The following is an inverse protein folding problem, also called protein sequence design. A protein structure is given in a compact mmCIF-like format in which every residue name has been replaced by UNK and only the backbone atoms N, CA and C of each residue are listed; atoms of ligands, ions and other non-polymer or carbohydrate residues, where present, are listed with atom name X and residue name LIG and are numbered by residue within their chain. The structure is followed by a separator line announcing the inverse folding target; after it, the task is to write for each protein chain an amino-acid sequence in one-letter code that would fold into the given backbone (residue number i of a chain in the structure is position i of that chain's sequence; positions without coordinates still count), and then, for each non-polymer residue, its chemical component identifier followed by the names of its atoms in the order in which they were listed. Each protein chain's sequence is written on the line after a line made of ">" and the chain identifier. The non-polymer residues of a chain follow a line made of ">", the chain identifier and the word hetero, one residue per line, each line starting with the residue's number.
data_IF_784448699894
#
_entry.id   IF_784448699894
#
_cell.length_a   1.000
_cell.length_b   1.000
_cell.length_c   1.000
_cell.angle_alpha   90.00
_cell.angle_beta   90.00
_cell.angle_gamma   90.00
#
_symmetry.space_group_name_H-M   'P 1'
#
loop_
_entity.id
_entity.type
_entity.pdbx_description
1 polymer ?
#
# COMPACT_ATOMS: atom_id res chain seq x y z
N UNK A 1 9.49 15.86 10.60
CA UNK A 1 8.95 14.70 10.06
C UNK A 1 10.48 13.76 9.82
N UNK A 2 10.23 12.48 9.66
CA UNK A 2 11.73 11.65 8.98
C UNK A 2 11.66 11.89 7.54
N UNK A 3 10.31 12.41 6.83
CA UNK A 3 10.73 12.64 4.89
C UNK A 3 10.19 13.63 4.69
N UNK A 4 10.99 13.80 3.69
CA UNK A 4 10.99 15.46 3.13
C UNK A 4 9.86 15.98 2.60
N UNK A 5 9.28 14.73 1.62
CA UNK A 5 8.29 14.80 0.45
C UNK A 5 6.74 14.25 0.94
N UNK A 6 5.65 14.49 0.75
CA UNK A 6 4.10 13.79 0.67
C UNK A 6 3.93 12.67 -0.01
N UNK A 7 3.87 11.88 0.86
CA UNK A 7 3.65 10.24 0.67
C UNK A 7 2.53 10.12 -0.15
N UNK A 8 1.59 10.73 -0.04
CA UNK A 8 0.21 10.54 -0.84
C UNK A 8 0.12 10.55 -2.68
N UNK A 9 0.94 12.05 -2.70
CA UNK A 9 1.09 11.96 -4.40
C UNK A 9 2.52 12.58 -4.48
N UNK A 10 3.66 11.70 -3.99
CA UNK A 10 5.03 11.94 -4.43
C UNK A 10 5.82 12.82 -6.13
N UNK A 11 4.91 11.87 -6.77
CA UNK A 11 5.19 12.34 -7.72
C UNK A 11 5.89 11.09 -8.77
N UNK A 12 6.31 10.92 -10.22
CA UNK A 12 6.81 10.18 -10.55
C UNK A 12 5.63 8.65 -10.91
N UNK A 13 4.46 8.81 -11.10
CA UNK A 13 3.66 7.70 -11.41
C UNK A 13 3.28 7.62 -9.80
N UNK A 14 3.99 7.47 -8.63
CA UNK A 14 3.86 7.15 -7.62
C UNK A 14 2.47 7.92 -7.22
N UNK A 15 1.61 7.42 -6.28
CA UNK A 15 0.33 7.84 -5.50
C UNK A 15 -0.48 6.97 -4.73
N UNK A 16 -0.63 7.15 -3.34
CA UNK A 16 -1.43 6.42 -2.47
C UNK A 16 -2.68 6.96 -1.76
N UNK A 17 -3.88 5.95 -2.07
CA UNK A 17 -5.32 6.27 -1.44
C UNK A 17 -5.25 5.24 -0.19
N UNK A 18 -4.35 4.77 0.48
CA UNK A 18 -4.84 4.27 1.67
C UNK A 18 -5.61 4.85 2.60
N UNK A 19 -4.94 5.95 3.32
CA UNK A 19 -5.67 6.50 4.34
C UNK A 19 -7.33 6.98 4.19
N UNK A 20 -7.71 7.25 2.93
CA UNK A 20 -8.67 7.29 2.46
C UNK A 20 -9.62 5.73 2.10
N UNK A 21 -8.97 4.60 2.61
CA UNK A 21 -9.67 3.84 2.72
C UNK A 21 -9.45 2.90 1.21
N UNK A 22 -8.73 3.11 0.34
CA UNK A 22 -8.39 2.02 -0.86
C UNK A 22 -8.50 1.04 -0.79
N UNK A 23 -7.31 0.43 -0.16
CA UNK A 23 -7.46 -1.43 0.23
C UNK A 23 -7.67 -1.60 1.37
N UNK A 24 -8.98 -0.68 1.93
CA UNK A 24 -9.63 -1.46 3.17
C UNK A 24 -11.07 -2.76 2.71
N UNK A 25 -10.53 -3.22 1.76
CA UNK A 25 -11.77 -3.77 1.56
C UNK A 25 -11.06 -5.68 1.00
N UNK A 26 -12.08 -6.45 1.72
CA UNK A 26 -11.62 -7.90 1.35
C UNK A 26 -11.06 -8.40 0.08
N UNK A 27 -11.89 -7.66 -1.09
CA UNK A 27 -11.06 -7.54 -2.00
C UNK A 27 -10.76 -6.21 -2.81
N UNK A 28 -8.98 -6.23 -2.21
CA UNK A 28 -8.50 -4.82 -3.00
C UNK A 28 -7.62 -5.42 -4.11
N UNK A 29 -7.58 -6.40 -4.87
CA UNK A 29 -6.58 -6.32 -6.22
C UNK A 29 -6.82 -4.94 -7.01
N UNK A 30 -6.06 -5.12 -7.54
CA UNK A 30 -5.66 -3.74 -8.74
C UNK A 30 -7.12 -3.58 -9.60
N UNK A 31 -7.50 -4.93 -10.24
CA UNK A 31 -9.12 -4.73 -10.90
C UNK A 31 -10.47 -4.13 -10.18
N UNK A 32 -10.32 -4.61 -8.54
CA UNK A 32 -11.29 -4.48 -8.07
C UNK A 32 -11.11 -3.00 -7.62
N UNK A 33 -9.98 -2.34 -7.13
CA UNK A 33 -9.61 -1.10 -6.86
C UNK A 33 -10.19 0.15 -7.92
N UNK A 34 -9.30 -0.54 -8.83
CA UNK A 34 -8.98 -0.21 -10.46
C UNK A 34 -10.82 0.60 -10.63
N UNK A 35 -11.76 -0.70 -10.81
CA UNK A 35 -13.25 -0.07 -11.56
C UNK A 35 -13.77 0.06 -10.26
N UNK A 36 -13.94 0.46 -8.74
CA UNK A 36 -14.09 1.71 -8.11
C UNK A 36 -13.40 2.49 -7.92
N UNK A 37 -12.65 3.26 -8.50
CA UNK A 37 -11.72 4.24 -8.63
C UNK A 37 -12.22 4.70 -9.63
N UNK A 38 -12.79 3.85 -11.40
CA UNK A 38 -13.50 4.68 -12.33
C UNK A 38 -14.78 5.16 -12.14
N UNK A 39 -15.17 4.56 -11.01
CA UNK A 39 -16.70 4.42 -10.39
C UNK A 39 -16.97 5.88 -10.28
N UNK A 40 -16.09 5.90 -9.09
CA UNK A 40 -16.13 7.50 -8.22
C UNK A 40 -15.96 8.51 -9.23
N UNK A 41 -14.45 8.38 -9.92
CA UNK A 41 -14.17 9.30 -11.39
C UNK A 41 -15.30 9.10 -12.07
N UNK A 42 -16.11 8.64 -12.56
CA UNK A 42 -16.91 9.34 -13.67
C UNK A 42 -18.20 9.68 -13.05
N UNK A 43 -18.96 9.08 -11.72
CA UNK A 43 -19.78 9.60 -11.00
C UNK A 43 -19.63 11.17 -10.44
N UNK A 44 -18.42 11.69 -9.92
CA UNK A 44 -17.99 12.86 -9.52
C UNK A 44 -17.73 14.01 -10.64
N UNK A 45 -17.33 13.64 -12.10
CA UNK A 45 -16.79 13.99 -13.09
C UNK A 45 -18.34 14.98 -13.50
N UNK A 46 -19.13 14.30 -13.42
CA UNK A 46 -20.85 14.96 -14.07
C UNK A 46 -21.63 15.97 -12.87
N UNK A 47 -20.55 16.30 -11.60
CA UNK A 47 -21.07 16.92 -10.49
C UNK A 47 -21.17 18.27 -10.64
N UNK A 48 -21.88 19.36 -10.88
CA UNK A 48 -21.21 20.82 -10.74
C UNK A 48 -20.44 20.69 -9.12
N UNK A 49 -19.30 21.90 -9.24
CA UNK A 49 -18.70 21.93 -8.24
C UNK A 49 -19.01 23.03 -7.47
N UNK A 50 -20.82 22.58 -6.66
CA UNK A 50 -21.03 23.09 -6.09
C UNK A 50 -21.38 21.84 -4.39
N UNK A 51 -20.80 22.55 -3.09
CA UNK A 51 -20.99 21.42 -1.90
C UNK A 51 -22.29 20.72 -1.31
N UNK A 52 -23.50 21.03 -2.02
CA UNK A 52 -24.63 20.02 -1.87
C UNK A 52 -24.87 19.66 -2.82
N UNK A 53 -24.36 19.03 -3.99
CA UNK A 53 -24.25 18.58 -5.28
C UNK A 53 -22.88 17.30 -4.74
N UNK A 54 -22.29 18.16 -4.59
CA UNK A 54 -20.94 16.99 -4.30
C UNK A 54 -21.31 16.14 -2.89
N UNK A 55 -22.11 16.83 -1.84
CA UNK A 55 -22.32 15.82 -0.58
C UNK A 55 -23.52 14.98 -1.13
N UNK A 56 -24.58 15.48 -2.10
CA UNK A 56 -25.10 14.07 -2.36
C UNK A 56 -24.64 12.90 -3.30
N UNK A 57 -23.72 13.67 -4.35
CA UNK A 57 -22.92 12.60 -5.35
C UNK A 57 -22.19 11.70 -3.98
N UNK A 58 -21.46 11.78 -3.21
CA UNK A 58 -20.70 11.50 -1.79
C UNK A 58 -21.29 10.07 -1.42
N UNK A 59 -22.70 10.73 -0.61
CA UNK A 59 -23.95 9.82 -0.15
C UNK A 59 -24.10 8.99 -0.65
N UNK A 60 -24.23 8.96 -2.33
CA UNK A 60 -25.13 8.27 -3.03
C UNK A 60 -23.47 6.98 -3.20
N UNK A 61 -22.61 7.15 -3.59
CA UNK A 61 -21.42 6.50 -3.77
C UNK A 61 -20.97 5.60 -2.36
N UNK A 62 -21.37 6.34 -0.98
CA UNK A 62 -21.04 5.60 -0.24
C UNK A 62 -22.22 4.23 0.12
N UNK A 63 -23.24 4.94 0.14
CA UNK A 63 -24.71 4.07 0.25
C UNK A 63 -24.53 2.82 -1.05
N UNK A 64 -23.87 3.12 -2.07
CA UNK A 64 -24.13 2.02 -3.51
C UNK A 64 -22.69 1.61 -2.69
N UNK A 65 -22.09 1.76 -1.66
CA UNK A 65 -20.72 0.12 -1.78
C UNK A 65 -20.91 -0.59 -1.52
N UNK A 66 -20.09 -1.93 -2.00
CA UNK A 66 -20.76 -3.30 -2.59
C UNK A 66 -20.49 -4.35 -1.86
N UNK A 67 -19.34 -3.69 -0.67
CA UNK A 67 -18.81 -4.79 0.35
C UNK A 67 -18.44 -3.43 1.91
N UNK A 68 -18.31 -4.09 2.86
CA UNK A 68 -18.34 -3.72 4.02
C UNK A 68 -16.66 -3.68 4.22
N UNK A 69 -16.32 -2.74 4.62
CA UNK A 69 -15.22 -1.95 4.84
C UNK A 69 -14.14 -3.21 5.92
N UNK A 70 -12.45 -3.60 5.53
CA UNK A 70 -11.80 -4.18 6.66
C UNK A 70 -12.24 -3.87 7.99
N UNK A 71 -11.79 -2.49 8.51
CA UNK A 71 -11.09 -1.78 9.51
C UNK A 71 -12.63 -0.47 9.94
N UNK A 72 -13.50 -0.78 10.68
CA UNK A 72 -14.10 0.38 10.88
C UNK A 72 -12.89 1.91 10.79
N UNK A 73 -12.20 1.86 11.58
CA UNK A 73 -11.50 2.67 12.26
C UNK A 73 -11.04 3.57 10.79
N UNK A 74 -10.67 3.15 9.42
CA UNK A 74 -10.52 3.58 7.82
C UNK A 74 -11.59 3.44 7.51
N UNK A 75 -12.26 4.93 7.41
CA UNK A 75 -13.32 5.26 6.85
C UNK A 75 -13.09 5.17 4.92
N UNK A 76 -13.63 4.73 3.98
CA UNK A 76 -13.49 4.60 3.26
C UNK A 76 -14.15 6.31 2.38
N UNK A 77 -13.32 7.19 1.67
CA UNK A 77 -13.79 8.31 1.57
C UNK A 77 -14.09 7.98 -0.15
N UNK A 78 -15.58 8.17 -0.23
CA UNK A 78 -16.35 8.52 -1.81
C UNK A 78 -15.91 9.17 -2.95
N UNK A 79 -15.08 10.45 -2.22
CA UNK A 79 -13.83 11.29 -3.02
C UNK A 79 -12.75 11.22 -3.89
N UNK A 80 -12.52 9.79 -3.24
CA UNK A 80 -11.18 9.17 -3.92
C UNK A 80 -11.29 8.58 -5.54
N UNK A 81 -10.52 8.96 -6.55
CA UNK A 81 -10.73 8.48 -7.37
C UNK A 81 -9.10 9.07 -8.43
N UNK A 82 -9.32 8.82 -9.88
CA UNK A 82 -8.41 9.36 -10.83
C UNK A 82 -8.36 10.66 -11.12
N UNK A 83 -7.50 11.39 -10.90
CA UNK A 83 -7.24 12.82 -11.09
C UNK A 83 -6.62 13.07 -11.99
N UNK A 84 -6.26 12.04 -13.03
CA UNK A 84 -5.32 11.85 -14.73
C UNK A 84 -6.60 11.37 -15.05
N UNK A 85 -6.79 11.69 -16.54
CA UNK A 85 -7.32 10.97 -17.76
C UNK A 85 -6.45 9.71 -18.25
N UNK A 86 -5.49 9.74 -17.88
CA UNK A 86 -5.09 8.52 -17.99
C UNK A 86 -5.22 7.11 -17.59
N UNK A 87 -5.64 7.79 -16.13
CA UNK A 87 -6.10 6.42 -14.85
C UNK A 87 -5.21 5.95 -14.37
N UNK A 88 -3.78 7.06 -14.45
CA UNK A 88 -2.54 6.55 -13.70
C UNK A 88 -2.19 7.31 -12.17
N UNK A 89 -2.91 8.18 -11.52
CA UNK A 89 -2.81 8.90 -10.50
C UNK A 89 -4.36 8.68 -9.74
N UNK A 90 -4.25 8.51 -8.34
CA UNK A 90 -5.00 8.94 -7.38
C UNK A 90 -4.66 9.65 -6.39
N UNK A 91 -5.89 10.25 -6.16
CA UNK A 91 -6.05 11.63 -5.19
C UNK A 91 -7.64 11.70 -5.31
N UNK A 92 -7.62 12.63 -4.27
CA UNK A 92 -9.40 13.50 -3.86
C UNK A 92 -9.70 14.10 -5.15
N UNK A 93 -10.71 13.59 -5.82
CA UNK A 93 -11.05 14.67 -6.88
C UNK A 93 -11.88 15.73 -6.42
N UNK A 94 -12.04 15.88 -5.32
CA UNK A 94 -12.65 17.30 -4.30
C UNK A 94 -11.43 18.30 -3.75
N UNK A 95 -9.96 18.16 -4.14
CA UNK A 95 -9.34 18.95 -3.55
C UNK A 95 -9.23 19.95 -4.92
N UNK A 96 -9.30 21.21 -4.24
CA UNK A 96 -9.15 22.71 -4.80
C UNK A 96 -8.11 22.57 -5.93
N UNK A 97 -6.92 22.00 -5.86
CA UNK A 97 -6.32 21.48 -7.17
C UNK A 97 -6.49 20.65 -8.63
N UNK A 98 -7.78 19.47 -8.22
CA UNK A 98 -8.68 18.94 -9.24
C UNK A 98 -9.81 20.17 -9.65
N UNK A 99 -10.17 20.88 -8.91
CA UNK A 99 -11.83 21.34 -8.88
C UNK A 99 -11.37 22.76 -9.51
N UNK A 100 -10.17 23.65 -9.59
CA UNK A 100 -10.13 24.14 -10.49
C UNK A 100 -9.76 25.57 -9.11
N UNK A 101 -9.72 25.51 -7.91
CA UNK A 101 -10.09 26.33 -7.02
C UNK A 101 -11.28 25.88 -5.88
N UNK A 102 -11.77 25.47 -6.12
CA UNK A 102 -13.22 25.28 -5.00
C UNK A 102 -12.88 23.77 -4.26
N UNK A 103 -12.71 24.00 -2.59
CA UNK A 103 -12.25 23.35 -2.00
C UNK A 103 -13.54 22.68 -1.59
N UNK A 104 -13.72 20.96 -1.68
CA UNK A 104 -14.96 20.27 -2.07
C UNK A 104 -14.61 19.18 -0.77
N UNK A 105 -13.27 19.13 -0.25
CA UNK A 105 -13.00 18.07 0.72
C UNK A 105 -13.93 17.63 1.70
N UNK A 106 -14.43 18.93 2.23
CA UNK A 106 -15.37 18.27 3.70
C UNK A 106 -16.56 17.93 3.21
N UNK A 107 -17.20 17.73 1.61
CA UNK A 107 -18.21 16.69 0.98
C UNK A 107 -17.85 15.37 1.56
N UNK A 108 -16.70 14.85 2.04
CA UNK A 108 -16.46 13.84 1.90
C UNK A 108 -16.26 13.18 4.07
N UNK A 109 -15.98 11.87 4.09
CA UNK A 109 -15.98 11.57 5.46
C UNK A 109 -14.53 11.67 5.97
N UNK A 110 -13.77 12.67 5.45
CA UNK A 110 -13.20 13.67 6.31
C UNK A 110 -13.15 14.87 6.30
N UNK A 111 -13.01 15.64 7.11
CA UNK A 111 -12.98 17.73 6.80
C UNK A 111 -11.20 17.99 6.30
N UNK A 112 -11.45 18.98 5.33
CA UNK A 112 -10.36 19.20 4.60
C UNK A 112 -9.10 19.60 5.41
N UNK A 113 -9.56 20.28 7.02
CA UNK A 113 -8.31 20.04 7.72
C UNK A 113 -7.65 19.53 8.78
N UNK A 114 -8.47 18.27 8.66
CA UNK A 114 -8.25 16.45 8.89
C UNK A 114 -7.33 16.29 7.33
N UNK A 115 -7.65 16.27 6.49
CA UNK A 115 -6.97 15.35 5.24
C UNK A 115 -5.69 16.91 5.22
N UNK A 116 -5.44 17.90 5.53
CA UNK A 116 -4.13 18.90 5.64
C UNK A 116 -3.24 18.47 5.83
N UNK A 117 -3.90 18.62 7.28
CA UNK A 117 -2.56 18.09 8.44
C UNK A 117 -3.01 16.41 8.74
N UNK A 118 -2.92 15.77 8.12
CA UNK A 118 -3.17 13.95 8.57
C UNK A 118 -1.24 13.71 8.26
N UNK A 119 -0.24 13.00 8.97
CA UNK A 119 0.70 12.14 8.20
C UNK A 119 -0.07 10.77 8.66
N UNK A 120 0.25 9.48 7.88
CA UNK A 120 -0.16 8.23 7.97
C UNK A 120 1.31 8.04 8.60
N UNK A 121 1.45 6.55 9.49
CA UNK A 121 2.83 5.60 9.85
C UNK A 121 3.86 5.93 9.52
N UNK A 122 4.35 5.74 8.15
CA UNK A 122 5.07 5.64 7.11
C UNK A 122 5.75 7.34 7.32
N UNK A 123 5.05 8.18 7.34
CA UNK A 123 6.15 9.55 7.96
C UNK A 123 7.02 9.62 9.03
N UNK A 124 6.59 8.58 9.69
CA UNK A 124 7.50 8.44 11.34
C UNK A 124 8.16 7.46 11.31
N UNK A 125 7.69 6.74 10.81
CA UNK A 125 8.87 5.25 10.72
C UNK A 125 9.77 4.93 9.10
N UNK A 126 9.33 5.80 8.31
CA UNK A 126 9.89 5.59 7.44
C UNK A 126 11.30 6.67 7.20
N UNK A 127 13.01 6.35 6.97
CA UNK A 127 13.52 7.20 6.96
C UNK A 127 13.04 8.15 5.20
N UNK A 128 13.78 9.16 4.99
CA UNK A 128 13.44 9.95 3.56
C UNK A 128 13.94 8.75 2.43
N UNK A 129 15.36 8.35 2.55
CA UNK A 129 16.34 7.43 1.94
C UNK A 129 15.03 6.13 1.36
N UNK A 130 14.62 5.42 2.56
CA UNK A 130 13.59 4.21 2.26
C UNK A 130 12.54 4.65 1.71
N UNK A 131 11.40 5.87 2.18
CA UNK A 131 10.39 6.53 1.56
C UNK A 131 10.77 6.98 -0.13
N UNK A 132 11.49 7.24 -0.40
CA UNK A 132 12.45 7.70 -1.79
C UNK A 132 12.40 6.43 -3.06
N UNK A 133 13.11 5.13 -2.03
CA UNK A 133 13.64 3.69 -2.85
C UNK A 133 12.02 3.70 -2.82
N UNK A 134 11.04 3.60 -2.25
CA UNK A 134 9.63 3.12 -2.61
C UNK A 134 9.21 3.74 -3.69
N UNK A 135 8.84 5.11 -3.39
CA UNK A 135 8.75 5.98 -4.78
C UNK A 135 9.52 5.60 -6.09
N UNK A 136 10.87 5.13 -6.23
CA UNK A 136 11.51 5.15 -7.26
C UNK A 136 11.05 3.61 -7.77
N UNK A 137 11.04 2.64 -7.17
CA UNK A 137 10.41 1.23 -7.03
C UNK A 137 9.24 1.00 -7.69
N UNK A 138 8.38 1.80 -7.16
CA UNK A 138 7.00 1.19 -7.39
C UNK A 138 6.51 3.13 -8.00
N UNK A 139 6.90 2.51 -9.50
CA UNK A 139 6.11 3.86 -10.11
C UNK A 139 5.26 4.05 -10.56
N UNK A 140 3.83 3.28 -9.78
CA UNK A 140 2.28 3.16 -10.09
C UNK A 140 1.71 3.54 -8.89
N UNK A 141 0.56 3.71 -9.13
CA UNK A 141 -0.24 3.98 -7.44
C UNK A 141 -1.32 2.67 -6.48
N UNK A 142 -0.77 1.55 -7.47
CA UNK A 142 -1.31 0.41 -6.45
C UNK A 142 -0.25 -0.05 -6.35
N UNK A 143 1.17 -0.57 -7.25
CA UNK A 143 2.13 -1.13 -5.94
C UNK A 143 2.56 -0.01 -5.11
N UNK A 144 2.69 0.90 -5.08
CA UNK A 144 3.36 2.15 -4.52
C UNK A 144 2.30 2.23 -3.09
N UNK A 145 1.11 2.49 -3.41
CA UNK A 145 0.36 2.40 -2.35
C UNK A 145 0.34 1.28 -1.27
N UNK A 146 0.49 0.00 -1.75
CA UNK A 146 0.52 -1.50 -1.11
C UNK A 146 2.02 -1.04 -0.49
N UNK A 147 3.01 -0.90 -0.88
CA UNK A 147 4.17 -1.15 -0.31
C UNK A 147 4.84 0.40 0.93
N UNK A 148 4.40 1.56 0.31
CA UNK A 148 4.90 2.47 1.02
C UNK A 148 3.86 2.38 2.21
N UNK A 149 2.68 1.74 2.59
CA UNK A 149 1.77 1.73 3.83
C UNK A 149 2.20 0.68 4.47
N UNK A 150 3.11 -0.20 4.09
CA UNK A 150 3.70 -1.69 4.86
C UNK A 150 4.93 -1.22 4.80
N UNK A 151 4.54 -0.49 6.02
CA UNK A 151 6.63 0.03 6.93
C UNK A 151 6.89 -1.39 7.30
N UNK A 152 6.38 -2.54 8.26
CA UNK A 152 6.96 -3.94 8.39
C UNK A 152 7.43 -4.75 7.12
N UNK A 153 6.72 -4.74 5.79
CA UNK A 153 7.60 -4.74 4.87
C UNK A 153 8.46 -4.24 4.53
N UNK A 154 8.58 -2.97 3.87
CA UNK A 154 9.71 -2.38 3.70
C UNK A 154 11.13 -2.42 4.27
N UNK A 155 11.04 -2.44 5.93
CA UNK A 155 12.27 -2.48 6.59
C UNK A 155 12.51 -4.13 6.96
N UNK A 156 11.78 -4.96 6.17
CA UNK A 156 11.80 -6.42 6.70
C UNK A 156 12.47 -6.87 5.57
N UNK A 157 12.20 -6.25 4.46
CA UNK A 157 13.22 -6.55 3.01
C UNK A 157 14.34 -5.87 3.05
N UNK A 158 14.41 -4.53 3.72
CA UNK A 158 16.20 -3.80 3.52
C UNK A 158 17.00 -4.68 4.68
N UNK A 159 16.50 -5.24 5.79
CA UNK A 159 16.73 -6.14 6.88
C UNK A 159 17.44 -7.46 6.27
N UNK A 160 16.29 -8.21 5.96
CA UNK A 160 17.07 -9.56 4.73
C UNK A 160 18.14 -8.99 3.99
N UNK A 161 17.88 -8.11 3.40
CA UNK A 161 19.38 -7.10 2.43
C UNK A 161 20.57 -7.17 3.51
N UNK A 162 20.42 -6.31 4.39
CA UNK A 162 21.66 -5.99 5.39
C UNK A 162 22.12 -7.15 6.06
N UNK A 163 21.11 -8.14 5.91
CA UNK A 163 22.12 -10.12 6.33
C UNK A 163 22.77 -10.45 5.04
N UNK A 164 21.85 -10.44 4.17
CA UNK A 164 22.58 -10.86 3.04
C UNK A 164 24.12 -10.77 2.62
N UNK A 165 23.90 -9.16 2.88
CA UNK A 165 25.34 -8.37 2.13
C UNK A 165 26.17 -8.16 3.55
N UNK A 166 26.04 -8.94 4.87
CA UNK A 166 26.77 -8.11 5.54
C UNK A 166 26.95 -7.40 6.25
N UNK A 167 26.18 -5.96 6.25
CA UNK A 167 26.85 -4.44 6.01
C UNK A 167 25.23 -3.84 6.03
N UNK A 168 25.32 -2.57 5.63
CA UNK A 168 23.88 -2.16 5.37
C UNK A 168 23.91 -1.76 4.01
N UNK A 169 22.10 -1.73 3.61
CA UNK A 169 21.37 -2.21 2.59
C UNK A 169 20.52 -0.59 2.65
N UNK A 170 22.08 0.37 2.24
CA UNK A 170 21.92 1.72 1.26
C UNK A 170 20.68 1.82 0.42
N UNK A 171 19.48 2.77 0.52
CA UNK A 171 18.58 3.06 -0.25
C UNK A 171 19.32 3.77 -1.35
N UNK A 172 20.32 4.73 -1.11
CA UNK A 172 20.86 5.28 -2.24
C UNK A 172 21.39 4.63 -3.09
N UNK A 173 22.55 4.00 -2.93
CA UNK A 173 23.01 2.82 -3.60
C UNK A 173 22.33 2.26 -4.77
N UNK A 174 21.32 1.64 -3.80
CA UNK A 174 20.25 0.80 -4.46
C UNK A 174 19.30 1.65 -5.94
N UNK A 175 19.28 2.98 -5.43
CA UNK A 175 18.68 3.69 -6.51
C UNK A 175 19.58 4.15 -7.60
N UNK A 176 20.50 4.29 -7.14
CA UNK A 176 21.92 4.67 -8.41
C UNK A 176 22.40 3.49 -9.38
N UNK A 177 21.91 2.11 -8.81
CA UNK A 177 22.50 1.02 -9.61
C UNK A 177 20.69 0.29 -10.84
N UNK A 178 20.85 0.72 -12.13
CA UNK A 178 19.60 0.17 -12.41
C UNK A 178 19.30 -1.37 -12.55
N UNK A 179 20.08 -2.05 -12.30
CA UNK A 179 19.98 -3.70 -11.91
C UNK A 179 19.57 -3.89 -10.29
N UNK A 180 19.91 -3.24 -9.44
CA UNK A 180 19.76 -3.14 -7.97
C UNK A 180 18.59 -2.28 -7.79
N UNK A 181 18.50 -1.39 -8.63
CA UNK A 181 16.84 -1.13 -8.66
C UNK A 181 15.57 -1.85 -9.24
N UNK A 182 16.06 -2.15 -10.17
CA UNK A 182 15.05 -3.51 -11.10
C UNK A 182 14.74 -4.75 -10.52
N UNK A 183 15.82 -4.89 -9.48
CA UNK A 183 15.83 -6.18 -8.08
C UNK A 183 15.14 -5.40 -7.23
N UNK A 184 14.57 -4.19 -6.97
CA UNK A 184 14.42 -4.35 -5.72
C UNK A 184 12.70 -4.30 -6.01
N UNK A 185 12.47 -3.52 -7.57
CA UNK A 185 10.95 -3.39 -7.96
C UNK A 185 10.43 -4.93 -8.36
N UNK A 186 11.34 -5.85 -8.60
CA UNK A 186 10.39 -7.22 -8.16
C UNK A 186 10.46 -7.62 -7.20
N UNK A 187 11.28 -7.52 -6.47
CA UNK A 187 10.98 -7.80 -4.88
C UNK A 187 9.69 -7.18 -4.34
N UNK A 188 9.42 -5.86 -4.28
CA UNK A 188 8.26 -5.22 -4.15
C UNK A 188 7.42 -5.58 -4.71
N UNK A 189 7.31 -5.64 -5.87
CA UNK A 189 6.07 -6.28 -7.26
C UNK A 189 5.83 -8.12 -5.97
N UNK A 190 6.48 -8.17 -5.11
CA UNK A 190 5.79 -9.45 -4.34
C UNK A 190 4.43 -9.02 -3.90
N UNK A 191 4.39 -7.63 -3.53
CA UNK A 191 2.99 -7.58 -2.64
C UNK A 191 2.05 -7.84 -4.41
N UNK A 192 1.91 -7.78 -5.28
CA UNK A 192 1.01 -8.85 -6.08
C UNK A 192 1.63 -9.74 -6.40
N UNK A 193 2.52 -10.04 -6.88
CA UNK A 193 2.52 -11.67 -7.85
C UNK A 193 2.84 -12.67 -6.93
N UNK A 194 3.21 -12.47 -5.49
CA UNK A 194 3.67 -13.93 -4.86
C UNK A 194 2.37 -15.13 -4.89
N UNK A 195 2.50 -15.64 -5.09
CA UNK A 195 1.53 -16.87 -5.50
C UNK A 195 1.00 -17.47 -4.23
N UNK A 196 -0.54 -18.58 -4.59
CA UNK A 196 -0.88 -19.33 -3.76
C UNK A 196 -0.76 -18.22 -1.97
N UNK A 197 -1.14 -17.30 -2.19
CA UNK A 197 -1.52 -16.39 -1.12
C UNK A 197 -3.12 -16.61 -0.99
N UNK A 198 -3.85 -17.35 -0.05
CA UNK A 198 -4.86 -17.84 -0.03
C UNK A 198 -6.13 -16.89 -0.86
N UNK A 199 -7.37 -17.58 -0.92
CA UNK A 199 -8.57 -16.65 -1.03
C UNK A 199 -8.63 -15.92 -0.54
N UNK A 200 -8.08 -15.72 0.35
CA UNK A 200 -8.50 -14.51 1.59
C UNK A 200 -7.03 -13.92 2.02
N UNK A 201 -6.41 -13.58 0.93
CA UNK A 201 -5.07 -13.34 1.23
C UNK A 201 -4.78 -11.86 0.97
N UNK A 202 -5.65 -10.89 0.46
CA UNK A 202 -5.42 -9.79 0.32
C UNK A 202 -5.28 -9.23 2.20
N UNK A 203 -4.34 -8.82 2.44
CA UNK A 203 -3.93 -7.96 3.55
C UNK A 203 -3.53 -6.56 3.13
N UNK A 204 -4.61 -6.01 4.43
CA UNK A 204 -3.90 -4.63 4.65
C UNK A 204 -2.42 -4.62 5.40
N UNK A 205 -0.90 -4.66 4.79
CA UNK A 205 -0.04 -4.87 5.58
C UNK A 205 -0.12 -6.25 5.94
N UNK A 206 0.17 -6.49 7.67
CA UNK A 206 0.47 -7.36 7.99
C UNK A 206 -1.04 -8.07 9.13
N UNK A 207 -2.34 -7.33 8.98
CA UNK A 207 -2.99 -7.10 9.95
C UNK A 207 -4.13 -8.30 9.38
N UNK A 208 -4.66 -8.89 10.73
CA UNK A 208 -6.50 -9.57 10.19
C UNK A 208 -7.32 -8.54 11.21
N UNK A 209 -8.61 -9.57 10.86
CA UNK A 209 -9.80 -8.53 11.73
C UNK A 209 -9.78 -9.78 13.26
N UNK A 210 -10.07 -9.63 14.57
CA UNK A 210 -10.26 -10.47 15.41
C UNK A 210 -11.44 -10.12 15.00
N UNK A 211 -12.71 -10.65 16.49
CA UNK A 211 -13.81 -10.94 16.49
C UNK A 211 -14.45 -9.71 16.58
N UNK A 212 -14.27 -8.93 17.05
CA UNK A 212 -14.42 -7.79 17.47
C UNK A 212 -14.46 -7.00 16.18
N UNK A 213 -13.22 -7.28 15.17
CA UNK A 213 -13.13 -6.69 13.97
C UNK A 213 -12.44 -5.52 13.94
N UNK A 214 -11.43 -5.78 14.87
CA UNK A 214 -10.12 -4.42 14.96
C UNK A 214 -8.81 -5.48 14.40
N UNK A 215 -8.48 -4.56 14.16
CA UNK A 215 -6.40 -5.32 13.30
C UNK A 215 -5.96 -5.93 14.92
N UNK A 216 -5.27 -6.67 14.75
CA UNK A 216 -4.07 -7.70 15.35
C UNK A 216 -3.52 -8.17 14.00
N UNK A 217 -2.26 -8.08 14.42
CA UNK A 217 -1.16 -8.41 13.72
C UNK A 217 -1.05 -10.41 13.84
N UNK A 218 -0.78 -10.46 12.36
CA UNK A 218 -0.68 -11.71 12.19
C UNK A 218 0.71 -12.62 12.65
N UNK A 219 0.91 -13.66 13.35
CA UNK A 219 1.46 -14.78 13.59
C UNK A 219 2.22 -15.94 13.40
N UNK A 220 2.80 -16.49 13.03
CA UNK A 220 3.17 -17.99 12.91
C UNK A 220 2.96 -18.85 13.98
N UNK A 221 2.28 -20.19 13.77
CA UNK A 221 1.89 -20.81 14.84
C UNK A 221 2.95 -21.99 14.68
N UNK A 222 4.37 -21.83 15.39
CA UNK A 222 5.52 -22.29 14.93
C UNK A 222 5.84 -23.82 15.81
N UNK A 223 4.90 -23.94 16.70
CA UNK A 223 4.51 -25.14 17.72
C UNK A 223 3.61 -25.68 16.82
N UNK A 224 2.63 -25.68 15.82
CA UNK A 224 1.83 -26.22 15.16
C UNK A 224 2.43 -26.71 13.76
N UNK A 225 3.32 -26.02 13.56
CA UNK A 225 3.97 -26.01 12.34
C UNK A 225 5.12 -26.82 12.28
N UNK A 226 5.59 -27.57 13.54
CA UNK A 226 6.72 -28.15 13.95
C UNK A 226 8.44 -27.90 13.34
N UNK A 227 8.43 -25.97 13.30
CA UNK A 227 9.29 -25.01 13.11
C UNK A 227 9.40 -24.07 13.66
N UNK A 228 10.72 -23.32 13.29
CA UNK A 228 11.53 -22.61 13.95
C UNK A 228 11.41 -21.27 13.33
N UNK A 229 11.38 -19.94 13.63
CA UNK A 229 11.19 -18.92 13.56
C UNK A 229 12.06 -18.67 12.62
N UNK A 230 11.99 -17.77 11.64
CA UNK A 230 13.23 -17.46 10.51
C UNK A 230 12.96 -15.96 10.26
N UNK A 231 14.03 -15.05 10.02
CA UNK A 231 13.84 -13.64 9.96
C UNK A 231 13.05 -13.47 8.55
N UNK A 232 12.73 -14.58 7.50
CA UNK A 232 11.83 -13.87 6.50
C UNK A 232 10.34 -13.77 6.99
N UNK A 233 10.09 -14.00 8.30
CA UNK A 233 8.91 -14.69 8.65
C UNK A 233 7.81 -13.14 8.36
N UNK A 234 8.19 -12.40 9.24
CA UNK A 234 8.05 -10.87 9.02
C UNK A 234 7.78 -10.92 7.59
N UNK A 235 8.10 -10.70 6.65
CA UNK A 235 8.17 -10.60 4.84
C UNK A 235 7.04 -10.66 4.41
N UNK A 236 7.00 -12.66 5.15
CA UNK A 236 6.23 -13.54 4.41
C UNK A 236 4.93 -13.19 5.01
N UNK A 237 4.49 -12.68 6.61
CA UNK A 237 3.09 -12.33 6.87
C UNK A 237 2.84 -11.31 6.35
N UNK A 238 3.53 -10.27 6.23
CA UNK A 238 3.24 -8.68 5.07
C UNK A 238 2.86 -9.03 3.78
N UNK A 239 3.47 -10.42 2.92
CA UNK A 239 2.90 -10.54 1.68
C UNK A 239 1.58 -11.45 1.68
N UNK A 240 0.95 -11.67 3.20
CA UNK A 240 -0.27 -12.27 3.00
C UNK A 240 -0.37 -13.64 3.18
N UNK A 241 0.68 -14.43 3.49
CA UNK A 241 0.67 -15.14 3.74
C UNK A 241 -0.06 -16.09 5.06
N UNK A 242 -0.70 -16.79 5.16
CA UNK A 242 -1.13 -17.99 6.08
C UNK A 242 -0.93 -19.40 5.88
N UNK A 243 0.29 -20.10 6.00
CA UNK A 243 1.10 -21.34 5.80
C UNK A 243 0.22 -22.45 6.92
N UNK A 244 -0.26 -23.11 6.47
CA UNK A 244 -1.11 -24.59 6.93
C UNK A 244 -0.10 -25.61 7.74
N UNK A 245 1.26 -25.55 6.78
CA UNK A 245 1.98 -26.66 7.43
C UNK A 245 3.90 -26.16 7.26
N UNK A 246 4.20 -26.61 7.06
CA UNK A 246 5.96 -26.35 7.08
C UNK A 246 6.33 -25.76 5.92
N UNK A 247 5.73 -27.09 5.25
CA UNK A 247 6.03 -26.85 3.55
C UNK A 247 5.51 -25.55 2.68
N UNK A 248 4.75 -25.02 2.72
CA UNK A 248 3.82 -24.03 2.88
C UNK A 248 4.95 -22.87 3.45
N UNK A 249 5.24 -22.90 4.88
CA UNK A 249 5.98 -21.74 4.80
C UNK A 249 7.32 -21.53 4.41
N UNK A 250 8.16 -22.80 4.48
CA UNK A 250 9.56 -23.17 3.78
C UNK A 250 9.34 -22.23 2.34
N UNK A 251 8.27 -23.02 1.25
CA UNK A 251 8.40 -22.25 0.20
C UNK A 251 7.92 -20.57 -0.06
N UNK A 252 7.62 -20.06 0.79
CA UNK A 252 7.39 -18.93 1.10
C UNK A 252 8.39 -17.96 1.64
N UNK A 253 9.17 -18.72 2.63
CA UNK A 253 10.76 -18.10 3.13
C UNK A 253 11.63 -18.06 2.07
N UNK A 254 11.38 -18.86 1.12
CA UNK A 254 12.64 -19.34 0.18
C UNK A 254 12.05 -18.27 -0.87
N UNK A 255 11.04 -18.09 -1.66
CA UNK A 255 10.39 -17.21 -2.75
C UNK A 255 10.86 -15.67 -1.87
N UNK A 256 10.75 -15.69 -0.53
CA UNK A 256 11.22 -13.95 0.05
C UNK A 256 13.05 -14.04 -0.24
N UNK A 257 13.52 -14.91 0.07
CA UNK A 257 15.20 -14.97 0.21
C UNK A 257 15.41 -15.18 -1.29
N UNK A 258 15.01 -15.84 -2.35
CA UNK A 258 15.62 -15.63 -3.52
C UNK A 258 15.18 -14.28 -4.18
N UNK A 259 14.37 -13.56 -3.51
CA UNK A 259 14.50 -11.77 -4.06
C UNK A 259 15.23 -11.41 -3.86
N UNK A 260 15.65 -11.28 -2.44
CA UNK A 260 16.86 -10.24 -1.52
C UNK A 260 18.56 -11.01 -2.03
N UNK A 261 18.40 -12.22 -2.32
CA UNK A 261 19.66 -12.82 -3.12
C UNK A 261 19.73 -12.21 -5.08
N UNK A 262 18.98 -12.16 -5.07
CA UNK A 262 18.55 -11.30 -6.45
C UNK A 262 18.96 -10.00 -6.58
N UNK A 263 18.83 -8.95 -4.93
CA UNK A 263 19.17 -7.78 -5.27
C UNK A 263 20.52 -7.65 -4.69
N UNK A 264 20.77 -8.60 -3.61
CA UNK A 264 22.38 -8.45 -3.13
C UNK A 264 23.07 -8.75 -4.17
N UNK A 265 23.24 -10.07 -5.06
CA UNK A 265 23.78 -10.07 -6.67
C UNK A 265 23.81 -8.95 -7.31
N UNK A 266 22.78 -8.27 -7.05
CA UNK A 266 22.71 -7.12 -8.45
C UNK A 266 23.64 -5.79 -8.23
N UNK A 267 23.58 -6.00 -6.68
CA UNK A 267 24.70 -5.21 -5.93
C UNK A 267 26.23 -5.03 -6.04
N UNK A 268 26.46 -6.66 -6.46
CA UNK A 268 27.69 -6.80 -6.39
C UNK A 268 28.37 -6.84 -8.19
N UNK A 269 27.64 -6.60 -8.99
CA UNK A 269 27.71 -6.38 -10.21
C UNK A 269 28.25 -5.33 -11.22
#
# INVERSE_FOLDING_TARGET
>A
MTVSFHLCQPGGGASCGACCGLYNFRDHSRLAVAEQLSMQTERLRRVPWEASAWHEAARELLAARRAEPMFSAVRVCPLLGFVDNERKQVGCLAHPLVTGGTDLRDCGVYRSSVCETFTCPSFGWLTDAQARLVQVACADWYLYGLVITDVEFVRGCLRLLEWELAGPARPEVLMEQPEALAAVRRMFALKETAPRRGTNATVFGRFNRDADGEPVPRTVDYVKLGVRASPEDDVVLCLGYAPKDATELMGARELVRSHVKAVARALAA
#
